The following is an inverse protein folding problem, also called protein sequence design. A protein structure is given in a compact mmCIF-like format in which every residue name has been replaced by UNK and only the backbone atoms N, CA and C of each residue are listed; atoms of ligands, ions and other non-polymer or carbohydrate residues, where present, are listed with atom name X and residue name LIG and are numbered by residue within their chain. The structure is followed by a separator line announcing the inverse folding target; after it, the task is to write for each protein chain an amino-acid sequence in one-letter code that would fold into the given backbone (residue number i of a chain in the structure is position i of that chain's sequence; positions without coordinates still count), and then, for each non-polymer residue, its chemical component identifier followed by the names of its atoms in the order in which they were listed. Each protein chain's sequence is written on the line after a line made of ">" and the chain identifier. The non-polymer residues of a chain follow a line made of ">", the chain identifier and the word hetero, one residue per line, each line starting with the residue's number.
data_IF_825797512704
#
_entry.id   IF_825797512704
#
_cell.length_a   1.000
_cell.length_b   1.000
_cell.length_c   1.000
_cell.angle_alpha   90.00
_cell.angle_beta   90.00
_cell.angle_gamma   90.00
#
_symmetry.space_group_name_H-M   'P 1'
#
loop_
_entity.id
_entity.type
_entity.pdbx_description
1 polymer ?
#
# COMPACT_ATOMS: atom_id res chain seq x y z
N UNK A 1 2.29 10.50 47.27
CA UNK A 1 1.63 9.21 46.56
C UNK A 1 0.72 9.87 45.18
N UNK A 2 0.91 9.79 44.16
CA UNK A 2 0.19 10.64 42.95
C UNK A 2 0.93 10.16 41.66
N UNK A 3 1.44 8.57 41.53
CA UNK A 3 1.43 7.99 40.09
C UNK A 3 1.22 6.52 40.00
N UNK A 4 -0.37 6.40 40.16
CA UNK A 4 -1.29 5.80 39.82
C UNK A 4 -2.69 6.18 38.58
N UNK A 5 -2.51 7.35 37.88
CA UNK A 5 -3.29 7.24 36.94
C UNK A 5 -3.01 7.51 35.59
N UNK A 6 -1.93 6.95 35.10
CA UNK A 6 -1.23 7.22 33.69
C UNK A 6 -1.60 5.64 32.88
N UNK A 7 -1.93 4.96 33.43
CA UNK A 7 -1.60 3.27 32.82
C UNK A 7 -2.60 3.43 31.83
N UNK A 8 -4.20 3.71 32.31
CA UNK A 8 -5.56 3.52 31.65
C UNK A 8 -5.78 4.42 30.18
N UNK A 9 -5.01 5.09 30.01
CA UNK A 9 -5.28 5.93 28.88
C UNK A 9 -4.36 5.29 27.42
N UNK A 10 -3.69 4.53 27.83
CA UNK A 10 -2.95 3.61 26.83
C UNK A 10 -3.89 2.09 26.72
N UNK A 11 -4.81 1.58 26.91
CA UNK A 11 -6.11 0.70 26.72
C UNK A 11 -7.03 1.09 24.94
N UNK A 12 -6.44 2.37 24.87
CA UNK A 12 -7.36 2.96 23.40
C UNK A 12 -6.59 2.76 22.55
N UNK A 13 -5.39 2.10 22.30
CA UNK A 13 -4.81 2.03 21.30
C UNK A 13 -5.18 0.06 20.93
N UNK A 14 -6.41 0.15 20.37
CA UNK A 14 -6.93 -1.19 20.56
C UNK A 14 -6.75 -1.53 18.58
N UNK A 15 -6.08 -3.00 18.47
CA UNK A 15 -5.72 -3.19 17.37
C UNK A 15 -6.61 -2.81 16.21
N UNK A 16 -5.73 -2.21 15.19
CA UNK A 16 -6.77 -1.48 14.03
C UNK A 16 -7.70 -2.80 13.55
N UNK A 17 -9.11 -2.28 13.59
CA UNK A 17 -9.43 -3.38 12.55
C UNK A 17 -8.42 -4.30 11.88
N UNK A 18 -9.01 -5.33 11.98
CA UNK A 18 -8.59 -6.45 11.22
C UNK A 18 -9.24 -6.22 9.44
N UNK A 19 -8.53 -5.56 8.93
CA UNK A 19 -9.04 -5.13 7.26
C UNK A 19 -8.59 -6.42 6.58
N UNK A 20 -9.85 -7.02 6.28
CA UNK A 20 -9.43 -8.88 5.71
C UNK A 20 -8.71 -8.16 4.60
N UNK A 21 -7.29 -8.82 4.57
CA UNK A 21 -6.97 -8.47 3.51
C UNK A 21 -6.95 -9.49 2.32
N UNK A 22 -7.13 -9.57 1.59
CA UNK A 22 -7.84 -10.29 0.27
C UNK A 22 -6.35 -10.50 -0.43
N UNK A 23 -6.09 -11.54 -0.51
CA UNK A 23 -4.64 -11.40 -1.83
C UNK A 23 -5.35 -11.12 -3.00
N UNK A 24 -4.90 -10.09 -3.88
CA UNK A 24 -4.93 -9.53 -4.87
C UNK A 24 -4.04 -10.19 -6.08
N UNK A 25 -4.74 -10.63 -7.55
CA UNK A 25 -4.53 -11.77 -7.99
C UNK A 25 -3.67 -10.93 -9.40
N UNK A 26 -2.94 -11.44 -9.37
CA UNK A 26 -1.51 -10.90 -10.47
C UNK A 26 -2.41 -10.09 -12.04
N UNK A 27 -3.57 -10.02 -12.25
CA UNK A 27 -4.55 -9.67 -13.14
C UNK A 27 -4.55 -7.95 -12.64
N UNK A 28 -4.67 -8.22 -11.28
CA UNK A 28 -5.54 -7.23 -10.54
C UNK A 28 -4.14 -6.21 -10.31
N UNK A 29 -3.37 -6.69 -9.94
CA UNK A 29 -2.03 -6.08 -9.58
C UNK A 29 -1.29 -5.41 -11.02
N UNK A 30 -1.51 -6.37 -12.08
CA UNK A 30 -0.84 -5.53 -13.40
C UNK A 30 -1.82 -4.63 -13.95
N UNK A 31 -3.19 -4.07 -13.29
CA UNK A 31 -4.26 -3.62 -14.07
C UNK A 31 -3.48 -1.86 -12.96
N UNK A 32 -3.69 -1.95 -12.19
CA UNK A 32 -3.13 -0.94 -10.71
C UNK A 32 -1.85 -0.65 -11.40
N UNK A 33 -1.21 -1.32 -11.95
CA UNK A 33 0.61 -0.95 -11.74
C UNK A 33 0.48 -0.20 -12.89
N UNK A 34 -0.24 -0.37 -14.24
CA UNK A 34 -0.07 0.37 -15.47
C UNK A 34 -0.83 1.29 -14.97
N UNK A 35 -2.04 1.79 -14.21
CA UNK A 35 -2.87 2.35 -14.32
C UNK A 35 -2.17 3.95 -13.47
N UNK A 36 -0.86 3.15 -11.99
CA UNK A 36 -0.19 4.16 -11.50
C UNK A 36 0.48 4.60 -12.43
N UNK A 37 1.25 3.91 -13.55
CA UNK A 37 2.42 4.29 -14.08
C UNK A 37 1.94 5.48 -15.27
N UNK A 38 0.53 5.39 -15.87
CA UNK A 38 0.04 6.06 -16.72
C UNK A 38 -0.24 7.36 -16.34
N UNK A 39 -0.12 7.78 -14.77
CA UNK A 39 -0.17 9.09 -13.86
C UNK A 39 0.91 9.52 -13.80
N UNK A 40 1.97 8.89 -13.49
CA UNK A 40 3.06 9.25 -13.00
C UNK A 40 3.93 10.19 -13.94
N UNK A 41 4.64 11.07 -13.48
CA UNK A 41 5.69 12.44 -14.02
C UNK A 41 6.98 11.88 -14.42
N UNK A 42 6.91 10.58 -15.02
CA UNK A 42 8.13 10.05 -15.43
C UNK A 42 8.38 10.41 -16.80
N UNK A 43 10.31 10.81 -16.47
CA UNK A 43 10.19 10.44 -17.83
C UNK A 43 10.55 9.31 -19.14
N UNK A 44 10.15 9.78 -20.20
CA UNK A 44 10.00 8.78 -21.21
C UNK A 44 10.78 7.75 -21.34
N UNK A 45 12.02 7.41 -21.03
CA UNK A 45 12.79 6.62 -21.35
C UNK A 45 12.61 5.52 -19.73
N UNK A 46 12.15 6.33 -18.80
CA UNK A 46 11.71 5.18 -17.59
C UNK A 46 10.52 4.65 -17.92
N UNK A 47 9.26 5.89 -18.37
CA UNK A 47 7.96 5.00 -18.69
C UNK A 47 8.16 3.82 -19.62
N UNK A 48 8.76 3.87 -20.70
CA UNK A 48 8.90 3.01 -21.74
C UNK A 48 9.59 1.72 -20.81
N UNK A 49 10.45 1.72 -19.90
CA UNK A 49 10.99 0.70 -19.22
C UNK A 49 10.29 -0.03 -18.32
N UNK A 50 9.71 1.02 -17.58
CA UNK A 50 8.54 0.06 -16.59
C UNK A 50 7.64 -0.23 -17.28
N UNK A 51 6.96 0.12 -18.51
CA UNK A 51 5.94 -0.27 -19.44
C UNK A 51 6.01 -1.81 -19.91
N UNK A 52 7.32 -1.74 -20.26
CA UNK A 52 7.65 -3.01 -21.01
C UNK A 52 8.11 -4.39 -19.65
N UNK A 53 8.71 -3.79 -18.63
CA UNK A 53 8.59 -4.66 -17.36
C UNK A 53 7.11 -5.11 -16.90
N UNK A 54 6.15 -4.65 -17.10
CA UNK A 54 4.68 -5.12 -16.52
C UNK A 54 4.04 -5.24 -17.55
N UNK A 55 4.89 -5.57 -19.20
CA UNK A 55 4.15 -6.47 -20.10
C UNK A 55 4.88 -7.54 -20.08
N UNK A 56 5.69 -8.11 -19.57
CA UNK A 56 6.57 -9.45 -19.91
C UNK A 56 6.19 -10.16 -18.73
N UNK A 57 5.57 -11.29 -18.85
CA UNK A 57 5.66 -11.99 -17.39
C UNK A 57 6.31 -12.00 -16.86
#
# INVERSE_FOLDING_TARGET
>A
MALAFVPCMLSGCGSPPQIAHRAYSDAEIKEFAQGMLGRSALSPDKYEKYKKALATP
#
